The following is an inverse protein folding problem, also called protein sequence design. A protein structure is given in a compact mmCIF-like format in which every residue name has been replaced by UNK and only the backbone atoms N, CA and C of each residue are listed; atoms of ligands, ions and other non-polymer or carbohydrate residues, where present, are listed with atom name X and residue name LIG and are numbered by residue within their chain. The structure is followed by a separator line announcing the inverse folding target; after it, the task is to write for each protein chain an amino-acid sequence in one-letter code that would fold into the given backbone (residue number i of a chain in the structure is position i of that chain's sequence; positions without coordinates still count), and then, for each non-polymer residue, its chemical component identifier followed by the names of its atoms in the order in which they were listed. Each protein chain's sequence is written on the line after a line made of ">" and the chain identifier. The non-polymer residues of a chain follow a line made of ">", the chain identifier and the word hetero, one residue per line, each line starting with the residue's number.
data_IF_779923791881
#
_entry.id   IF_779923791881
#
_cell.length_a   1.000
_cell.length_b   1.000
_cell.length_c   1.000
_cell.angle_alpha   90.00
_cell.angle_beta   90.00
_cell.angle_gamma   90.00
#
_symmetry.space_group_name_H-M   'P 1'
#
loop_
_entity.id
_entity.type
_entity.pdbx_description
1 polymer ?
#
# COMPACT_ATOMS: atom_id res chain seq x y z
N UNK A 1 -46.87 -0.42 -33.07
CA UNK A 1 -46.59 0.21 -31.94
C UNK A 1 -45.11 0.30 -31.87
N UNK A 2 -44.35 1.19 -31.83
CA UNK A 2 -42.89 1.87 -31.62
C UNK A 2 -42.97 2.26 -30.17
N UNK A 3 -42.36 1.57 -29.03
CA UNK A 3 -41.92 2.17 -28.03
C UNK A 3 -40.75 3.02 -27.93
N UNK A 4 -40.66 4.01 -27.76
CA UNK A 4 -39.99 5.13 -27.38
C UNK A 4 -38.62 4.88 -26.71
N UNK A 5 -37.32 4.29 -26.48
CA UNK A 5 -36.73 4.40 -25.66
C UNK A 5 -36.65 5.55 -24.38
N UNK A 6 -37.47 4.94 -23.28
CA UNK A 6 -37.41 6.51 -22.07
C UNK A 6 -36.12 6.82 -21.90
N UNK A 7 -35.70 8.03 -21.81
CA UNK A 7 -35.21 8.56 -21.14
C UNK A 7 -35.02 9.03 -19.75
N UNK A 8 -34.20 7.63 -18.89
CA UNK A 8 -33.63 7.61 -17.41
C UNK A 8 -33.53 9.23 -17.04
N UNK A 9 -34.20 10.22 -17.02
CA UNK A 9 -33.76 11.24 -15.94
C UNK A 9 -33.02 10.55 -14.60
N UNK A 10 -31.59 10.62 -14.46
CA UNK A 10 -30.78 10.66 -13.34
C UNK A 10 -31.74 11.11 -11.69
N UNK A 11 -31.77 10.31 -11.42
CA UNK A 11 -32.37 10.60 -9.32
C UNK A 11 -31.06 11.77 -9.55
N UNK A 12 -32.07 13.01 -8.29
CA UNK A 12 -31.03 13.79 -7.63
C UNK A 12 -30.06 12.61 -6.39
N UNK A 13 -30.67 11.85 -6.07
CA UNK A 13 -29.47 10.91 -5.35
C UNK A 13 -28.86 10.32 -6.34
N UNK A 14 -28.68 9.53 -7.50
CA UNK A 14 -27.88 9.12 -8.24
C UNK A 14 -26.70 10.66 -8.73
N UNK A 15 -27.56 11.47 -8.85
CA UNK A 15 -26.43 12.99 -9.25
C UNK A 15 -25.47 12.91 -8.37
N UNK A 16 -25.90 13.33 -6.94
CA UNK A 16 -25.63 13.37 -5.89
C UNK A 16 -24.34 12.23 -4.98
N UNK A 17 -24.54 10.67 -5.55
CA UNK A 17 -23.83 9.59 -5.57
C UNK A 17 -22.64 10.23 -6.37
N UNK A 18 -22.67 10.14 -7.30
CA UNK A 18 -21.89 10.17 -8.48
C UNK A 18 -20.76 11.00 -7.98
N UNK A 19 -21.14 12.62 -7.73
CA UNK A 19 -20.48 13.45 -6.99
C UNK A 19 -19.68 13.01 -6.24
N UNK A 20 -20.53 12.85 -4.93
CA UNK A 20 -19.33 12.06 -3.74
C UNK A 20 -18.58 10.77 -4.31
N UNK A 21 -18.88 9.81 -4.67
CA UNK A 21 -17.93 8.98 -5.31
C UNK A 21 -17.02 9.42 -6.29
N UNK A 22 -17.05 11.09 -6.96
CA UNK A 22 -15.64 11.59 -7.84
C UNK A 22 -15.35 12.19 -6.50
N UNK A 23 -15.66 12.53 -5.46
CA UNK A 23 -14.78 13.48 -4.67
C UNK A 23 -13.79 12.40 -4.05
N UNK A 24 -14.04 10.99 -3.88
CA UNK A 24 -13.51 10.30 -2.59
C UNK A 24 -12.28 9.97 -4.18
N UNK A 25 -12.51 9.71 -5.32
CA UNK A 25 -11.50 8.82 -6.14
C UNK A 25 -10.35 9.99 -7.07
N UNK A 26 -11.38 11.21 -6.93
CA UNK A 26 -10.59 12.78 -8.07
C UNK A 26 -10.92 13.62 -7.27
N UNK A 27 -10.18 13.84 -6.09
CA UNK A 27 -9.51 14.97 -5.34
C UNK A 27 -9.02 16.36 -6.03
N UNK A 28 -10.33 17.44 -5.86
CA UNK A 28 -9.76 18.61 -6.58
C UNK A 28 -8.65 19.37 -5.56
N UNK A 29 -7.62 19.72 -6.39
CA UNK A 29 -7.09 20.73 -5.70
C UNK A 29 -6.77 22.07 -5.69
N UNK A 30 -7.08 22.29 -4.36
CA UNK A 30 -7.38 23.55 -4.05
C UNK A 30 -6.52 24.20 -3.54
N UNK A 31 -5.62 25.57 -3.80
CA UNK A 31 -4.62 26.36 -3.58
C UNK A 31 -3.59 26.28 -4.85
N UNK A 32 -3.53 26.68 -5.50
CA UNK A 32 -2.20 25.97 -6.53
C UNK A 32 -0.99 27.14 -6.57
N UNK A 33 -0.19 26.54 -5.86
CA UNK A 33 0.91 27.67 -5.49
C UNK A 33 1.93 28.00 -7.15
N UNK A 34 2.12 27.71 -8.12
CA UNK A 34 2.46 27.26 -9.06
C UNK A 34 1.34 26.91 -10.64
N UNK A 35 0.52 28.20 -10.91
CA UNK A 35 -0.72 27.43 -12.07
C UNK A 35 -0.05 26.74 -13.61
N UNK A 36 1.12 27.19 -13.60
CA UNK A 36 2.02 26.08 -15.16
C UNK A 36 1.80 24.84 -14.69
N UNK A 37 2.09 24.43 -13.46
CA UNK A 37 1.77 22.83 -13.17
C UNK A 37 0.97 22.13 -12.95
N UNK A 38 -0.06 22.52 -13.11
CA UNK A 38 -1.68 22.66 -12.63
C UNK A 38 -2.70 22.54 -14.10
N UNK A 39 -1.90 23.54 -14.90
CA UNK A 39 -2.47 23.76 -16.35
C UNK A 39 -2.56 22.24 -17.29
N UNK A 40 -3.13 21.64 -17.59
CA UNK A 40 -2.90 20.60 -19.04
C UNK A 40 -2.69 21.08 -19.94
N UNK A 41 -0.86 20.84 -20.25
CA UNK A 41 -0.45 21.26 -21.42
C UNK A 41 -0.57 19.50 -22.37
N UNK A 42 -1.62 19.52 -22.77
CA UNK A 42 -1.54 18.07 -23.31
C UNK A 42 -1.00 18.35 -24.54
N UNK A 43 -1.26 19.30 -25.50
CA UNK A 43 -0.58 18.48 -26.88
C UNK A 43 0.99 19.20 -26.37
N UNK A 44 1.43 20.05 -25.62
CA UNK A 44 2.84 20.07 -25.58
C UNK A 44 3.78 18.78 -25.19
N UNK A 45 3.19 18.33 -24.54
CA UNK A 45 3.42 16.90 -24.23
C UNK A 45 3.38 16.12 -24.86
N UNK A 46 2.47 15.56 -25.23
CA UNK A 46 2.44 14.49 -27.09
C UNK A 46 3.32 15.34 -27.92
N UNK A 47 3.46 16.36 -28.63
CA UNK A 47 4.98 16.96 -29.41
C UNK A 47 5.96 16.32 -28.57
N UNK A 48 6.50 17.35 -27.44
CA UNK A 48 7.74 16.63 -26.66
C UNK A 48 7.92 14.88 -26.64
N UNK A 49 6.36 13.99 -26.18
CA UNK A 49 6.81 12.59 -26.30
C UNK A 49 7.21 11.75 -27.69
N UNK A 50 6.29 12.50 -28.84
CA UNK A 50 6.14 12.34 -30.61
C UNK A 50 7.83 12.72 -30.33
N UNK A 51 8.20 13.48 -30.49
CA UNK A 51 9.43 14.18 -31.00
C UNK A 51 10.69 13.23 -30.42
N UNK A 52 10.39 13.30 -29.00
CA UNK A 52 11.78 11.84 -28.45
C UNK A 52 11.56 10.63 -28.59
N UNK A 53 10.49 9.98 -29.20
CA UNK A 53 10.16 8.86 -29.91
C UNK A 53 11.03 8.97 -31.37
N UNK A 54 10.40 9.88 -31.89
CA UNK A 54 11.22 9.64 -33.40
C UNK A 54 12.62 10.37 -33.12
N UNK A 55 13.36 10.39 -32.33
CA UNK A 55 15.02 10.62 -32.28
C UNK A 55 15.23 9.34 -31.71
N UNK A 56 14.98 8.96 -30.51
CA UNK A 56 15.57 7.46 -30.24
C UNK A 56 15.04 6.27 -31.61
N UNK A 57 14.08 6.26 -32.29
CA UNK A 57 13.64 5.45 -33.28
C UNK A 57 14.44 5.87 -34.61
N UNK A 58 15.03 7.04 -34.88
CA UNK A 58 16.12 7.05 -36.01
C UNK A 58 17.72 7.91 -35.69
N UNK A 59 17.68 7.87 -34.46
CA UNK A 59 19.47 8.10 -34.29
C UNK A 59 19.73 6.93 -32.92
N UNK A 60 19.36 5.91 -32.97
CA UNK A 60 20.09 5.38 -32.09
C UNK A 60 20.56 3.74 -32.58
N UNK A 61 21.34 3.34 -32.37
CA UNK A 61 22.01 1.72 -33.32
C UNK A 61 20.97 0.88 -32.36
N UNK A 62 20.68 -0.22 -33.38
CA UNK A 62 19.80 -1.08 -33.40
C UNK A 62 20.04 -2.55 -33.94
N UNK A 63 21.84 -2.86 -33.80
CA UNK A 63 22.35 -3.78 -33.85
C UNK A 63 22.44 -4.96 -32.95
N UNK A 64 22.23 -4.34 -31.72
CA UNK A 64 21.87 -5.65 -30.69
C UNK A 64 20.70 -6.16 -29.68
N UNK A 65 19.53 -7.16 -30.61
CA UNK A 65 18.53 -7.35 -30.18
C UNK A 65 18.28 -7.14 -28.57
N UNK A 66 18.81 -7.49 -27.66
CA UNK A 66 18.67 -7.55 -26.27
C UNK A 66 18.18 -6.11 -25.66
N UNK A 67 19.66 -4.93 -26.54
CA UNK A 67 18.95 -4.15 -26.18
C UNK A 67 18.05 -2.75 -26.87
N UNK A 68 17.71 -3.82 -28.12
CA UNK A 68 16.25 -3.33 -28.79
C UNK A 68 15.42 -3.39 -28.30
N UNK A 69 14.88 -4.36 -27.25
CA UNK A 69 13.77 -4.63 -26.71
C UNK A 69 13.84 -4.07 -25.49
N UNK A 70 15.07 -3.88 -24.74
CA UNK A 70 15.03 -3.72 -23.62
C UNK A 70 14.87 -1.88 -23.68
N UNK A 71 15.13 -1.23 -24.38
CA UNK A 71 14.82 0.36 -24.84
C UNK A 71 13.30 0.56 -25.11
N UNK A 72 13.04 -0.19 -25.94
CA UNK A 72 11.67 -0.64 -26.68
C UNK A 72 10.59 -0.97 -25.45
N UNK A 73 11.22 -1.82 -24.00
CA UNK A 73 10.15 -1.57 -23.12
C UNK A 73 10.24 0.03 -22.36
N UNK A 74 11.70 0.62 -22.29
CA UNK A 74 11.42 1.44 -21.03
C UNK A 74 10.74 2.69 -22.03
N UNK A 75 11.15 2.60 -23.37
CA UNK A 75 9.64 3.66 -24.00
C UNK A 75 8.15 3.36 -23.95
N UNK A 76 7.93 1.53 -23.85
CA UNK A 76 6.32 1.73 -23.62
C UNK A 76 6.04 2.38 -22.25
N UNK A 77 6.73 1.84 -21.30
CA UNK A 77 6.51 1.92 -20.13
C UNK A 77 6.49 3.90 -19.91
N UNK A 78 7.33 4.51 -19.99
CA UNK A 78 7.28 5.94 -20.27
C UNK A 78 6.29 6.34 -21.07
N UNK A 79 6.15 6.65 -21.95
CA UNK A 79 4.94 6.81 -22.38
C UNK A 79 3.11 6.36 -22.31
N UNK A 80 3.51 5.16 -21.43
CA UNK A 80 2.29 4.77 -21.02
C UNK A 80 2.19 5.58 -19.33
N UNK A 81 3.11 5.83 -18.86
CA UNK A 81 3.06 6.71 -17.61
C UNK A 81 3.16 8.11 -17.90
N UNK A 82 3.37 8.80 -18.69
CA UNK A 82 2.75 9.94 -19.88
C UNK A 82 1.17 9.96 -19.65
N UNK A 83 0.67 9.26 -20.72
CA UNK A 83 -0.59 9.02 -20.50
C UNK A 83 -1.43 8.88 -19.25
N UNK A 84 -0.63 8.01 -18.34
CA UNK A 84 -1.55 7.53 -16.88
C UNK A 84 -1.63 9.43 -16.45
N UNK A 85 -0.49 10.10 -16.45
CA UNK A 85 -0.53 11.51 -15.74
C UNK A 85 -1.88 12.08 -16.37
N UNK A 86 -1.89 12.18 -17.82
CA UNK A 86 -3.12 12.47 -18.57
C UNK A 86 -4.50 12.30 -18.27
N UNK A 87 -4.73 10.78 -18.33
CA UNK A 87 -5.92 10.28 -18.20
C UNK A 87 -6.69 9.64 -17.19
N UNK A 88 -6.14 9.23 -16.00
CA UNK A 88 -5.51 8.51 -14.23
C UNK A 88 -6.56 9.69 -13.87
N UNK A 89 -7.71 9.42 -13.14
CA UNK A 89 -7.98 10.02 -11.29
C UNK A 89 -6.90 10.27 -10.88
N UNK A 90 -7.39 11.75 -9.85
CA UNK A 90 -6.59 12.04 -9.26
C UNK A 90 -5.94 11.08 -7.91
N UNK A 91 -6.90 9.83 -7.55
CA UNK A 91 -7.03 9.52 -6.63
C UNK A 91 -7.40 10.18 -5.19
N UNK A 92 -7.26 9.50 -4.29
CA UNK A 92 -7.93 10.38 -3.03
C UNK A 92 -6.46 11.20 -2.46
N UNK A 93 -5.43 11.53 -3.29
CA UNK A 93 -3.85 12.31 -2.79
C UNK A 93 -4.38 13.41 -3.67
N UNK A 94 -3.64 14.74 -3.25
CA UNK A 94 -3.21 15.89 -4.30
C UNK A 94 -2.00 16.25 -3.96
N UNK A 95 -1.72 15.68 -2.74
CA UNK A 95 -0.31 15.76 -2.39
C UNK A 95 1.15 14.93 -2.34
N UNK A 96 2.45 15.07 -2.75
CA UNK A 96 2.98 16.67 -2.97
C UNK A 96 2.66 16.98 -4.24
N UNK A 97 1.69 16.26 -5.26
CA UNK A 97 1.19 16.70 -6.52
C UNK A 97 0.35 15.46 -7.43
N UNK A 98 -0.70 15.92 -7.72
CA UNK A 98 -1.75 15.18 -8.26
C UNK A 98 -1.31 13.97 -9.25
N UNK A 99 -0.43 14.59 -10.31
CA UNK A 99 0.44 13.54 -11.18
C UNK A 99 1.38 12.41 -10.65
N UNK A 100 1.79 12.51 -9.48
CA UNK A 100 2.52 11.43 -8.47
C UNK A 100 1.46 10.56 -8.57
N UNK A 101 0.33 10.28 -8.16
CA UNK A 101 -0.76 9.68 -7.37
C UNK A 101 -1.22 9.04 -9.15
N UNK A 102 -1.32 9.76 -9.48
CA UNK A 102 -1.54 9.37 -11.14
C UNK A 102 -0.70 8.46 -11.79
N UNK A 103 0.40 8.67 -11.82
CA UNK A 103 2.05 7.62 -11.86
C UNK A 103 2.03 6.49 -11.22
N UNK A 104 1.38 6.69 -9.71
CA UNK A 104 1.52 5.53 -9.11
C UNK A 104 0.32 4.72 -8.78
N UNK A 105 -0.67 5.07 -9.86
CA UNK A 105 -1.75 4.56 -10.11
C UNK A 105 -1.67 3.44 -11.48
N UNK A 106 -0.67 4.32 -12.18
CA UNK A 106 -0.51 4.10 -13.77
C UNK A 106 0.94 2.84 -13.34
N UNK A 107 1.53 2.95 -12.62
CA UNK A 107 2.69 2.14 -12.02
C UNK A 107 2.00 0.28 -11.25
N UNK A 108 0.98 1.14 -10.84
CA UNK A 108 -0.11 -0.37 -10.33
C UNK A 108 -0.57 -1.24 -11.37
N UNK A 109 -1.18 -0.37 -12.61
CA UNK A 109 -2.41 -1.29 -13.79
C UNK A 109 -1.01 -1.76 -14.52
N UNK A 110 0.48 -0.87 -14.95
CA UNK A 110 1.69 -1.84 -15.78
C UNK A 110 2.12 -3.31 -14.62
N UNK A 111 2.32 -3.17 -13.31
CA UNK A 111 2.69 -4.43 -12.37
C UNK A 111 1.47 -5.23 -13.06
N UNK A 112 -0.49 -5.07 -12.76
CA UNK A 112 -0.92 -6.06 -12.55
C UNK A 112 -0.81 -6.44 -14.21
N UNK A 113 -1.09 -5.89 -15.42
CA UNK A 113 -0.60 -6.54 -16.56
C UNK A 113 0.25 -6.97 -16.87
N UNK A 114 1.78 -7.04 -16.21
CA UNK A 114 3.00 -7.97 -15.83
C UNK A 114 2.17 -8.91 -15.29
N UNK A 115 2.11 -9.26 -14.49
CA UNK A 115 1.40 -10.58 -13.40
C UNK A 115 0.53 -11.20 -14.22
N UNK A 116 0.00 -10.66 -14.87
CA UNK A 116 -1.40 -11.47 -16.14
C UNK A 116 -0.18 -11.99 -16.68
N UNK A 117 -0.09 -11.07 -17.37
CA UNK A 117 1.67 -12.14 -18.62
C UNK A 117 2.24 -13.00 -18.27
N UNK A 118 2.53 -13.01 -16.94
CA UNK A 118 3.68 -13.90 -16.13
C UNK A 118 3.13 -15.22 -15.57
N UNK A 119 1.67 -15.12 -15.61
CA UNK A 119 1.14 -16.13 -15.04
C UNK A 119 0.55 -16.81 -16.52
N UNK A 120 0.96 -16.70 -17.81
CA UNK A 120 0.72 -17.63 -19.03
C UNK A 120 2.21 -17.88 -19.33
N UNK A 121 3.70 -18.05 -18.57
CA UNK A 121 4.52 -18.17 -19.03
C UNK A 121 4.87 -19.67 -18.01
N UNK A 122 5.67 -20.37 -18.91
CA UNK A 122 6.25 -21.43 -18.21
C UNK A 122 6.88 -21.58 -17.12
N UNK A 123 7.50 -22.12 -16.20
CA UNK A 123 8.68 -21.85 -15.28
C UNK A 123 10.31 -21.50 -15.96
N UNK A 124 10.57 -22.05 -17.24
CA UNK A 124 11.22 -22.27 -17.86
C UNK A 124 11.70 -20.77 -18.47
N UNK A 125 10.68 -20.12 -18.92
CA UNK A 125 10.42 -18.94 -20.05
C UNK A 125 10.54 -17.72 -18.69
N UNK A 126 9.76 -18.28 -17.44
CA UNK A 126 9.79 -17.05 -16.37
C UNK A 126 11.58 -17.13 -15.75
N UNK A 127 12.68 -17.82 -15.60
CA UNK A 127 13.52 -18.11 -15.35
C UNK A 127 14.60 -17.12 -16.64
N UNK A 128 14.02 -17.30 -17.91
CA UNK A 128 14.87 -16.57 -19.25
C UNK A 128 14.58 -15.36 -18.83
N UNK A 129 13.38 -15.07 -18.89
CA UNK A 129 12.80 -13.36 -18.57
C UNK A 129 13.60 -12.45 -17.11
N UNK A 130 13.65 -13.43 -15.96
CA UNK A 130 14.57 -12.77 -14.57
C UNK A 130 16.06 -13.10 -15.53
N UNK A 131 16.65 -13.88 -15.74
CA UNK A 131 17.88 -13.87 -15.91
C UNK A 131 18.30 -12.82 -16.80
N UNK A 132 17.18 -12.70 -17.87
CA UNK A 132 17.67 -11.32 -18.88
C UNK A 132 17.05 -9.94 -18.26
N UNK A 133 16.95 -9.65 -17.31
CA UNK A 133 16.55 -8.68 -16.42
C UNK A 133 17.63 -8.89 -15.20
N UNK A 134 17.80 -9.26 -15.04
CA UNK A 134 19.40 -9.75 -14.19
C UNK A 134 20.26 -11.00 -14.70
N UNK A 135 21.11 -11.25 -15.17
CA UNK A 135 22.11 -12.27 -15.07
C UNK A 135 22.80 -12.45 -13.98
N UNK A 136 22.96 -11.70 -12.90
CA UNK A 136 23.40 -12.50 -11.51
C UNK A 136 22.28 -13.79 -10.78
N UNK A 137 20.82 -13.32 -11.41
CA UNK A 137 20.33 -14.19 -11.00
C UNK A 137 20.29 -15.14 -11.34
N UNK A 138 21.20 -16.10 -12.01
CA UNK A 138 21.83 -17.77 -12.51
C UNK A 138 22.26 -18.28 -11.62
N UNK A 139 23.19 -17.26 -10.52
CA UNK A 139 23.81 -17.95 -9.58
C UNK A 139 23.36 -18.09 -8.38
N UNK A 140 22.44 -17.16 -8.12
CA UNK A 140 21.42 -16.95 -7.14
C UNK A 140 20.90 -17.92 -6.02
N UNK A 141 21.05 -18.34 -4.85
CA UNK A 141 20.70 -19.51 -4.17
C UNK A 141 20.14 -19.28 -3.47
N UNK A 142 18.83 -19.89 -2.74
CA UNK A 142 18.10 -19.24 -1.87
C UNK A 142 19.01 -19.29 -0.69
N UNK A 143 17.95 -18.50 -0.08
CA UNK A 143 18.62 -18.19 1.62
C UNK A 143 18.50 -19.58 2.39
N UNK A 144 17.29 -19.91 2.24
CA UNK A 144 17.18 -20.97 3.11
C UNK A 144 18.15 -22.45 3.06
N UNK A 145 18.93 -22.34 1.70
CA UNK A 145 20.12 -23.24 1.66
C UNK A 145 21.02 -22.99 1.83
N UNK A 146 21.39 -21.62 2.50
CA UNK A 146 22.49 -21.23 3.22
C UNK A 146 23.14 -20.78 4.48
N UNK A 147 21.53 -20.04 5.29
CA UNK A 147 21.23 -19.85 6.15
C UNK A 147 21.19 -20.53 7.04
N UNK A 148 21.36 -20.45 8.38
CA UNK A 148 21.05 -21.65 9.54
C UNK A 148 19.81 -20.92 10.21
N UNK A 149 18.64 -21.54 10.68
CA UNK A 149 17.61 -20.74 11.24
C UNK A 149 16.75 -21.10 12.45
N UNK A 150 17.06 -20.88 13.44
CA UNK A 150 16.87 -20.98 14.65
C UNK A 150 17.40 -21.97 15.82
N UNK A 151 18.58 -21.91 15.04
CA UNK A 151 19.89 -22.65 16.11
C UNK A 151 19.86 -22.11 17.40
N UNK A 152 19.39 -23.02 18.32
CA UNK A 152 20.13 -22.69 20.20
C UNK A 152 19.63 -21.50 20.23
N UNK A 153 18.29 -21.11 20.33
CA UNK A 153 17.35 -19.91 21.22
C UNK A 153 17.41 -20.01 22.46
N UNK A 154 17.77 -21.08 23.12
CA UNK A 154 18.06 -20.94 24.61
C UNK A 154 19.03 -20.03 25.36
N UNK A 155 20.79 -20.33 24.14
CA UNK A 155 21.73 -19.14 24.83
C UNK A 155 21.61 -17.44 24.38
N UNK A 156 21.73 -16.59 25.29
CA UNK A 156 21.14 -15.37 25.22
C UNK A 156 22.43 -14.90 25.33
N UNK A 157 23.09 -14.36 24.50
CA UNK A 157 24.51 -13.51 24.71
C UNK A 157 24.24 -12.40 24.42
N UNK A 158 25.09 -11.19 24.65
CA UNK A 158 24.60 -9.93 23.89
C UNK A 158 25.41 -9.84 22.38
N UNK A 159 26.15 -11.02 22.73
CA UNK A 159 26.57 -10.68 21.12
C UNK A 159 25.75 -10.95 20.11
N UNK A 160 24.99 -11.75 20.70
CA UNK A 160 23.80 -12.68 19.43
C UNK A 160 22.74 -11.68 19.63
N UNK A 161 22.32 -11.13 20.18
CA UNK A 161 21.61 -9.94 20.77
C UNK A 161 21.50 -8.24 19.45
N UNK A 162 22.96 -8.56 19.53
CA UNK A 162 23.68 -7.32 18.82
C UNK A 162 24.03 -7.80 17.28
N UNK A 163 24.03 -9.03 16.79
CA UNK A 163 23.64 -9.38 15.79
C UNK A 163 22.31 -9.65 15.34
N UNK A 164 21.36 -9.49 15.88
CA UNK A 164 20.42 -9.53 15.52
C UNK A 164 19.79 -8.33 15.25
N UNK A 165 20.49 -6.87 15.74
CA UNK A 165 20.22 -5.68 15.37
C UNK A 165 20.68 -5.73 14.34
N UNK A 166 20.12 -6.33 13.50
CA UNK A 166 20.25 -6.11 11.95
C UNK A 166 19.51 -4.93 11.09
N UNK A 167 19.68 -5.15 9.52
CA UNK A 167 18.49 -4.42 7.75
C UNK A 167 17.36 -4.88 8.75
N UNK A 168 17.09 -6.13 9.17
CA UNK A 168 15.67 -6.51 9.42
C UNK A 168 15.16 -6.10 10.08
N UNK A 169 15.97 -5.87 12.04
CA UNK A 169 15.32 -5.18 12.93
C UNK A 169 15.15 -3.85 12.50
N UNK A 170 15.94 -3.03 11.65
CA UNK A 170 15.58 -1.53 11.58
C UNK A 170 14.61 -1.46 10.32
N UNK A 171 14.17 -2.54 9.19
CA UNK A 171 13.20 -3.08 8.62
C UNK A 171 11.54 -2.88 9.29
N UNK A 172 11.58 -3.87 10.30
CA UNK A 172 10.44 -3.86 11.00
C UNK A 172 10.31 -2.47 11.78
N UNK A 173 10.95 -1.92 12.32
CA UNK A 173 10.72 -0.40 13.26
C UNK A 173 10.47 0.18 11.93
N UNK A 174 10.87 0.62 11.23
CA UNK A 174 10.38 1.54 10.31
C UNK A 174 9.47 0.96 8.93
N UNK A 175 8.87 -0.20 8.80
CA UNK A 175 8.12 -0.84 8.28
C UNK A 175 6.91 -0.43 8.91
N UNK A 176 7.16 -0.77 10.44
CA UNK A 176 5.38 -0.58 11.47
C UNK A 176 4.86 0.47 11.74
N UNK A 177 6.51 1.55 11.51
CA UNK A 177 5.81 2.86 11.31
C UNK A 177 5.24 3.26 10.05
N UNK A 178 5.65 3.01 9.42
CA UNK A 178 4.80 3.25 7.94
C UNK A 178 3.33 2.42 8.17
N UNK A 179 3.56 1.58 8.35
CA UNK A 179 1.98 0.36 8.72
C UNK A 179 1.24 1.11 9.23
N UNK A 180 1.57 2.01 10.55
CA UNK A 180 1.22 3.07 11.31
C UNK A 180 0.20 3.73 10.88
N UNK A 181 1.35 4.97 10.17
CA UNK A 181 0.90 6.01 9.20
C UNK A 181 -0.34 5.35 8.19
N UNK A 182 -0.54 4.44 7.77
CA UNK A 182 -1.42 3.69 7.04
C UNK A 182 -3.00 3.40 7.50
N UNK A 183 -2.42 3.01 8.59
CA UNK A 183 -3.79 1.79 9.18
C UNK A 183 -4.26 2.80 10.30
N UNK A 184 -3.75 4.24 10.94
CA UNK A 184 -4.43 4.90 12.30
C UNK A 184 -4.87 4.05 13.26
N UNK A 185 -4.53 3.05 13.48
CA UNK A 185 -5.23 2.48 15.05
C UNK A 185 -4.03 1.32 15.64
N UNK A 186 -4.09 1.59 16.64
CA UNK A 186 -3.19 0.95 17.54
C UNK A 186 -3.72 -0.56 17.66
N UNK A 187 -4.75 -0.81 17.96
CA UNK A 187 -5.58 -2.34 18.18
C UNK A 187 -5.45 -3.21 16.60
N UNK A 188 -5.37 -2.36 15.36
CA UNK A 188 -5.22 -3.16 14.27
C UNK A 188 -3.77 -3.15 14.38
N UNK A 189 -3.13 -2.55 14.22
CA UNK A 189 -1.29 -2.70 14.44
C UNK A 189 -0.83 -3.65 14.84
N UNK A 190 -1.48 -3.42 16.21
CA UNK A 190 -1.03 -4.31 17.31
C UNK A 190 -1.34 -5.93 16.76
N UNK A 191 -2.92 -6.15 16.13
CA UNK A 191 -3.09 -7.32 15.81
C UNK A 191 -2.35 -7.36 14.98
N UNK A 192 -2.20 -7.12 13.69
CA UNK A 192 -1.29 -7.59 12.26
C UNK A 192 0.14 -7.71 12.76
N UNK A 193 0.50 -7.31 13.89
CA UNK A 193 1.87 -7.13 14.01
C UNK A 193 1.72 -8.57 14.82
N UNK A 194 0.88 -9.02 15.95
CA UNK A 194 0.75 -10.80 16.47
C UNK A 194 0.23 -11.52 15.54
N UNK A 195 -0.55 -11.02 14.17
CA UNK A 195 -0.58 -12.26 13.59
C UNK A 195 0.12 -12.43 12.55
N UNK A 196 1.41 -11.65 11.95
CA UNK A 196 2.78 -12.08 11.57
C UNK A 196 3.03 -13.23 11.96
N UNK A 197 3.43 -13.32 13.30
CA UNK A 197 4.77 -13.69 13.65
C UNK A 197 3.91 -15.06 13.64
N UNK A 198 2.84 -14.93 14.44
CA UNK A 198 1.56 -16.75 14.15
C UNK A 198 1.85 -17.17 13.23
N UNK A 199 2.10 -15.63 11.71
CA UNK A 199 2.02 -16.45 10.43
C UNK A 199 3.09 -17.14 10.19
N UNK A 200 4.42 -16.25 10.71
CA UNK A 200 5.17 -17.07 10.10
C UNK A 200 5.66 -18.40 11.01
N UNK A 201 5.22 -18.22 12.37
CA UNK A 201 5.50 -20.22 12.53
C UNK A 201 4.53 -20.82 11.97
N UNK A 202 2.84 -20.61 11.56
CA UNK A 202 1.92 -21.69 11.22
C UNK A 202 2.81 -22.39 9.46
N UNK A 203 3.64 -20.86 8.91
CA UNK A 203 4.17 -21.30 7.61
C UNK A 203 5.99 -21.49 7.64
N UNK A 204 6.24 -21.71 8.70
CA UNK A 204 7.41 -22.09 8.66
C UNK A 204 8.16 -23.39 8.44
N UNK A 205 6.97 -24.19 7.79
CA UNK A 205 7.10 -25.82 7.15
C UNK A 205 7.56 -25.56 5.38
N UNK A 206 6.81 -24.70 5.13
CA UNK A 206 7.21 -24.12 3.24
C UNK A 206 8.42 -23.32 3.66
N UNK A 207 8.47 -22.40 4.36
CA UNK A 207 9.39 -21.34 4.24
C UNK A 207 10.38 -21.03 5.87
N UNK A 208 11.68 -22.09 5.57
CA UNK A 208 12.61 -21.99 6.73
C UNK A 208 13.15 -20.79 6.95
N UNK A 209 12.87 -20.01 6.33
CA UNK A 209 13.08 -18.74 6.66
C UNK A 209 12.46 -18.02 7.79
N UNK A 210 11.42 -18.48 7.97
CA UNK A 210 10.54 -17.90 9.44
C UNK A 210 10.86 -18.84 10.50
N UNK A 211 11.57 -19.80 10.81
CA UNK A 211 11.87 -20.27 12.10
C UNK A 211 12.98 -19.58 12.19
N UNK A 212 12.47 -18.65 13.61
CA UNK A 212 13.12 -17.87 14.55
C UNK A 212 13.22 -17.90 15.68
N UNK A 213 14.22 -17.69 16.69
CA UNK A 213 14.72 -17.81 18.09
C UNK A 213 13.13 -17.14 18.79
N UNK A 214 12.10 -17.80 19.73
CA UNK A 214 11.19 -17.28 20.31
C UNK A 214 11.30 -15.80 20.97
N UNK A 215 12.91 -15.46 21.13
CA UNK A 215 13.23 -14.39 21.91
C UNK A 215 13.27 -13.36 20.92
N UNK A 216 13.70 -13.17 19.90
CA UNK A 216 13.52 -12.96 18.32
C UNK A 216 12.03 -12.48 18.13
N UNK A 217 10.70 -13.24 18.27
CA UNK A 217 9.82 -13.30 17.56
C UNK A 217 8.92 -12.48 18.95
N UNK A 218 8.93 -12.79 19.95
CA UNK A 218 8.37 -12.51 21.00
C UNK A 218 8.71 -10.98 21.37
N UNK A 219 9.96 -10.26 21.78
CA UNK A 219 11.11 -9.36 22.36
C UNK A 219 11.57 -8.66 21.55
N UNK A 220 12.31 -9.04 20.25
CA UNK A 220 12.76 -7.69 19.43
C UNK A 220 11.67 -7.42 18.43
N UNK A 221 11.12 -8.55 17.85
CA UNK A 221 10.44 -8.21 16.54
C UNK A 221 8.91 -7.52 17.46
N UNK A 222 8.03 -8.25 18.00
CA UNK A 222 6.68 -7.93 18.50
C UNK A 222 7.21 -6.91 19.70
N UNK A 223 7.62 -6.66 20.64
CA UNK A 223 7.71 -5.52 21.73
C UNK A 223 8.77 -4.38 21.25
N UNK A 224 9.67 -4.71 20.80
CA UNK A 224 10.48 -3.27 20.46
C UNK A 224 10.30 -2.88 19.22
N UNK A 225 10.53 -3.74 17.88
CA UNK A 225 10.84 -3.28 16.84
C UNK A 225 9.36 -3.09 16.25
N UNK A 226 8.37 -4.12 16.52
CA UNK A 226 7.35 -3.49 15.81
C UNK A 226 6.46 -2.58 16.76
N UNK A 227 6.67 -2.77 18.47
CA UNK A 227 5.88 -1.79 19.10
C UNK A 227 6.39 -0.51 19.09
N UNK A 228 7.43 -0.73 19.24
CA UNK A 228 7.84 0.67 18.58
C UNK A 228 7.78 1.37 17.42
N UNK A 229 7.86 0.91 16.42
CA UNK A 229 7.14 1.56 15.41
C UNK A 229 6.15 1.88 14.93
N UNK A 230 4.93 0.66 15.46
CA UNK A 230 3.59 1.56 15.57
C UNK A 230 3.69 2.89 16.58
N UNK A 231 4.10 2.79 17.87
CA UNK A 231 4.28 4.23 18.88
C UNK A 231 4.81 5.06 18.33
N UNK A 232 5.64 4.80 17.08
CA UNK A 232 6.36 6.14 16.37
C UNK A 232 5.35 6.65 15.54
N UNK A 233 4.87 5.68 14.78
CA UNK A 233 4.06 6.05 13.05
C UNK A 233 2.67 6.71 14.28
N UNK A 234 2.01 6.16 15.04
CA UNK A 234 0.84 6.78 15.83
C UNK A 234 1.06 8.31 16.65
N UNK A 235 2.52 8.52 17.07
CA UNK A 235 2.62 9.49 17.53
C UNK A 235 2.56 10.72 16.31
N UNK A 236 3.27 10.30 15.19
CA UNK A 236 3.29 11.25 14.07
C UNK A 236 1.72 11.33 13.59
N UNK A 237 0.79 10.23 13.34
CA UNK A 237 -1.01 10.57 13.08
C UNK A 237 -1.22 11.55 14.02
N UNK A 238 -1.13 11.50 15.49
CA UNK A 238 -1.01 12.46 16.14
C UNK A 238 -1.05 13.91 16.26
N UNK A 239 0.68 13.92 15.96
CA UNK A 239 1.08 15.37 15.81
C UNK A 239 0.61 15.96 14.38
N UNK A 240 -0.19 15.26 13.37
CA UNK A 240 -0.60 15.56 12.36
C UNK A 240 -1.97 16.07 12.41
N UNK A 241 -2.81 15.15 12.91
CA UNK A 241 -3.98 15.44 13.12
C UNK A 241 -4.32 16.75 14.47
N UNK A 242 -3.27 17.33 14.92
CA UNK A 242 -3.51 18.12 15.65
C UNK A 242 -3.19 19.76 15.04
N UNK A 243 -2.59 19.41 13.72
CA UNK A 243 -2.31 20.47 12.87
C UNK A 243 -3.09 21.21 12.37
N UNK A 244 -3.91 22.26 12.01
CA UNK A 244 -4.90 23.28 11.36
C UNK A 244 -4.18 23.50 9.61
N UNK A 245 -4.28 23.10 8.78
CA UNK A 245 -3.90 23.15 7.88
C UNK A 245 -4.30 24.46 7.11
N UNK A 246 -3.93 25.37 7.04
CA UNK A 246 -4.34 26.84 6.23
C UNK A 246 -3.14 26.93 5.57
N UNK A 247 -3.61 26.60 4.20
CA UNK A 247 -2.60 26.90 2.80
C UNK A 247 -2.79 27.84 2.28
N UNK A 248 -2.20 29.59 2.96
CA UNK A 248 -2.16 30.38 1.87
C UNK A 248 -1.20 30.75 1.05
N UNK A 249 -2.09 30.88 -0.39
CA UNK A 249 -0.83 30.62 -1.67
C UNK A 249 0.40 31.54 -1.06
N UNK A 250 1.37 31.21 -2.05
CA UNK A 250 2.75 31.43 -2.19
C UNK A 250 2.89 32.55 -2.58
N UNK A 251 2.03 33.42 -3.17
CA UNK A 251 1.75 34.72 -3.63
C UNK A 251 1.40 35.75 -2.46
N UNK A 252 0.60 35.19 -1.73
CA UNK A 252 0.22 35.83 -0.32
C UNK A 252 1.57 35.99 0.54
N UNK A 253 2.63 35.21 0.11
CA UNK A 253 3.71 35.22 1.06
C UNK A 253 4.88 36.25 0.53
N UNK A 254 5.00 37.23 1.49
CA UNK A 254 5.80 38.57 1.17
C UNK A 254 7.54 37.97 1.32
N UNK A 255 7.80 37.24 2.23
CA UNK A 255 9.17 36.88 2.93
C UNK A 255 9.70 35.49 2.17
N UNK A 256 11.44 35.67 2.25
CA UNK A 256 11.81 34.30 1.55
C UNK A 256 11.67 32.95 2.25
N UNK A 257 12.57 33.51 3.73
CA UNK A 257 11.83 32.12 5.27
C UNK A 257 10.61 31.91 4.38
N UNK A 258 9.24 32.77 4.79
CA UNK A 258 7.97 31.85 4.30
C UNK A 258 7.54 31.76 3.41
N UNK A 259 8.23 31.72 1.79
CA UNK A 259 8.23 31.09 0.48
C UNK A 259 8.95 29.47 0.86
N UNK A 260 10.07 29.27 1.63
CA UNK A 260 10.92 28.50 1.39
C UNK A 260 9.95 27.24 2.55
N UNK A 261 9.24 28.09 3.65
CA UNK A 261 8.77 27.03 4.82
C UNK A 261 7.52 26.80 3.97
N UNK A 262 6.70 27.16 2.98
CA UNK A 262 5.54 26.83 2.10
C UNK A 262 5.73 25.87 1.08
N UNK A 263 6.61 25.65 0.68
CA UNK A 263 7.83 25.18 -0.03
C UNK A 263 7.77 23.34 0.44
N UNK A 264 8.11 23.62 1.93
CA UNK A 264 8.24 22.32 2.26
C UNK A 264 7.42 22.36 2.90
N UNK A 265 6.41 22.88 3.38
CA UNK A 265 4.85 22.11 3.61
C UNK A 265 4.36 21.44 2.47
N UNK A 266 4.66 21.79 1.52
CA UNK A 266 4.08 21.59 0.29
C UNK A 266 3.89 19.55 0.09
N UNK A 267 4.90 19.22 0.83
CA UNK A 267 5.34 17.35 1.09
C UNK A 267 4.41 17.33 2.70
N UNK A 268 3.87 18.30 3.30
CA UNK A 268 2.97 17.62 4.34
C UNK A 268 1.72 17.68 3.66
N UNK A 269 0.87 16.32 4.67
CA UNK A 269 -0.82 16.27 4.03
C UNK A 269 -1.43 17.29 3.88
N UNK A 270 -2.03 17.56 2.41
CA UNK A 270 -3.23 18.41 2.34
C UNK A 270 -4.59 18.50 3.60
N UNK A 271 -4.44 17.42 4.37
CA UNK A 271 -5.42 17.06 5.43
C UNK A 271 -5.01 15.76 5.99
N UNK A 272 -5.29 15.76 7.50
CA UNK A 272 -5.39 14.30 8.01
C UNK A 272 -6.13 14.23 8.84
N UNK A 273 -7.01 13.52 8.72
CA UNK A 273 -8.43 12.85 9.22
C UNK A 273 -8.10 11.49 10.20
N UNK A 274 -8.31 11.71 11.29
CA UNK A 274 -8.79 10.74 12.61
C UNK A 274 -9.42 9.71 11.36
N UNK A 275 -8.53 7.90 11.83
CA UNK A 275 -9.54 7.08 11.56
C UNK A 275 -10.05 6.63 12.27
N UNK A 276 -11.65 5.85 12.26
CA UNK A 276 -12.09 4.81 13.05
C UNK A 276 -12.69 3.46 12.15
N UNK A 277 -12.02 2.84 12.58
CA UNK A 277 -12.04 1.57 11.87
C UNK A 277 -13.45 1.08 12.28
N UNK A 278 -13.96 1.23 13.53
CA UNK A 278 -14.97 0.24 13.99
C UNK A 278 -15.56 1.37 15.12
N UNK A 279 -16.96 1.53 15.29
CA UNK A 279 -17.98 2.07 16.32
C UNK A 279 -18.46 0.79 16.92
N UNK A 280 -19.21 1.32 18.17
CA UNK A 280 -19.88 0.06 18.51
C UNK A 280 -21.03 -0.15 18.00
N UNK A 281 -21.55 1.22 16.94
CA UNK A 281 -23.11 0.80 16.57
C UNK A 281 -22.72 0.22 14.95
N UNK A 282 -21.51 -0.04 14.42
CA UNK A 282 -20.93 -0.26 13.25
C UNK A 282 -21.86 -1.53 12.45
N UNK A 283 -22.27 -1.40 11.39
CA UNK A 283 -22.82 -2.82 10.54
C UNK A 283 -21.70 -3.65 10.82
N UNK A 284 -22.67 -4.93 10.41
CA UNK A 284 -22.11 -5.89 10.29
C UNK A 284 -21.15 -6.33 8.98
N UNK A 285 -21.59 -5.69 8.27
CA UNK A 285 -21.11 -5.11 6.87
C UNK A 285 -19.39 -4.59 7.20
N UNK A 286 -19.50 -3.56 7.73
CA UNK A 286 -17.98 -2.99 8.59
C UNK A 286 -17.53 -3.52 8.90
N UNK A 287 -17.68 -4.60 9.99
CA UNK A 287 -17.07 -5.75 11.03
C UNK A 287 -16.58 -6.39 9.81
N UNK A 288 -16.89 -7.22 8.67
CA UNK A 288 -16.91 -8.31 7.91
C UNK A 288 -15.54 -7.50 7.33
N UNK A 289 -16.07 -6.36 6.73
CA UNK A 289 -14.84 -5.65 5.99
C UNK A 289 -13.57 -5.62 6.44
N UNK A 290 -13.71 -4.98 7.93
CA UNK A 290 -12.00 -5.40 8.62
C UNK A 290 -11.74 -6.70 8.97
N UNK A 291 -12.26 -7.74 8.78
CA UNK A 291 -11.78 -9.19 8.70
C UNK A 291 -11.20 -9.16 7.48
N UNK A 292 -11.92 -8.92 6.09
CA UNK A 292 -11.51 -8.86 5.16
C UNK A 292 -10.25 -8.00 4.66
N UNK A 293 -10.16 -6.83 5.50
CA UNK A 293 -8.58 -5.77 4.98
C UNK A 293 -7.25 -6.85 6.01
N UNK A 294 -7.80 -7.77 6.94
CA UNK A 294 -6.91 -7.99 7.83
C UNK A 294 -6.52 -9.23 6.79
N UNK A 295 -7.55 -10.05 6.49
CA UNK A 295 -6.85 -11.56 5.51
C UNK A 295 -5.76 -10.69 4.27
N UNK A 296 -6.33 -9.87 3.74
CA UNK A 296 -5.85 -9.37 2.26
C UNK A 296 -4.81 -9.01 2.49
N UNK A 297 -4.48 -8.36 3.61
CA UNK A 297 -3.05 -7.54 4.89
C UNK A 297 -1.99 -8.81 5.03
N UNK A 298 -2.16 -10.35 5.12
CA UNK A 298 -1.64 -11.23 5.17
C UNK A 298 -1.27 -11.69 4.00
N UNK A 299 -1.96 -11.92 3.29
CA UNK A 299 -1.60 -12.27 2.09
C UNK A 299 -0.91 -11.35 1.29
N UNK A 300 -1.03 -10.10 1.25
CA UNK A 300 0.40 -9.11 0.65
C UNK A 300 1.18 -9.07 0.97
N UNK A 301 1.66 -9.54 2.71
CA UNK A 301 2.68 -9.80 3.16
C UNK A 301 3.25 -11.10 3.39
N UNK A 302 2.94 -12.04 2.85
CA UNK A 302 3.38 -13.58 3.05
C UNK A 302 3.54 -13.61 1.41
N UNK A 303 2.61 -12.97 0.64
CA UNK A 303 3.18 -12.49 -0.71
C UNK A 303 4.22 -12.70 -1.65
N UNK A 304 5.15 -11.56 -0.17
CA UNK A 304 6.38 -10.90 -0.65
C UNK A 304 7.83 -12.02 -0.59
N UNK A 305 7.42 -12.65 0.91
CA UNK A 305 8.52 -14.05 1.45
C UNK A 305 8.11 -15.35 0.04
N UNK A 306 6.90 -15.80 -0.34
CA UNK A 306 7.08 -16.81 -1.29
C UNK A 306 7.36 -16.24 -2.54
N UNK A 307 7.42 -15.01 -3.16
CA UNK A 307 7.57 -14.29 -4.69
C UNK A 307 9.17 -14.75 -4.25
N UNK A 308 10.06 -13.99 -3.53
CA UNK A 308 11.40 -14.37 -3.04
C UNK A 308 11.66 -15.76 -2.85
N UNK A 309 11.36 -16.69 -2.35
CA UNK A 309 11.70 -17.90 -2.47
C UNK A 309 11.49 -18.92 -3.35
N UNK A 310 10.05 -18.55 -4.20
CA UNK A 310 10.04 -19.50 -5.11
C UNK A 310 11.04 -19.13 -6.75
N UNK A 311 10.51 -17.68 -6.75
CA UNK A 311 11.83 -16.80 -8.13
C UNK A 311 12.99 -16.92 -7.69
N UNK A 312 14.02 -17.36 -6.41
CA UNK A 312 14.92 -17.30 -6.31
C UNK A 312 15.73 -16.13 -6.20
N UNK A 313 15.55 -15.11 -5.43
CA UNK A 313 16.53 -14.27 -5.09
C UNK A 313 16.54 -14.01 -3.67
N UNK A 314 17.84 -12.96 -3.35
CA UNK A 314 18.08 -12.79 -1.77
C UNK A 314 16.90 -11.48 -1.38
N UNK A 315 17.14 -11.73 -0.20
CA UNK A 315 16.17 -10.40 0.22
C UNK A 315 17.02 -9.01 0.25
N UNK A 316 18.42 -8.79 0.16
CA UNK A 316 19.02 -7.65 -0.50
C UNK A 316 18.81 -7.19 -1.76
N UNK A 317 18.15 -8.08 -2.35
CA UNK A 317 18.21 -8.20 -3.82
C UNK A 317 17.48 -7.00 -4.72
N UNK A 318 17.42 -6.22 -5.52
CA UNK A 318 16.46 -4.66 -6.10
C UNK A 318 15.00 -5.09 -5.97
N UNK A 319 14.89 -6.68 -6.27
CA UNK A 319 13.45 -7.16 -6.56
C UNK A 319 12.84 -7.18 -5.34
N UNK A 320 13.49 -7.68 -4.37
CA UNK A 320 12.83 -7.52 -3.11
C UNK A 320 12.54 -5.93 -2.07
N UNK A 321 13.51 -4.91 -2.20
CA UNK A 321 13.03 -3.79 -1.81
C UNK A 321 12.57 -2.86 -2.67
N UNK A 322 12.71 -2.64 -4.26
CA UNK A 322 11.84 -1.86 -4.98
C UNK A 322 10.00 -2.45 -4.85
N UNK A 323 9.95 -4.22 -4.80
CA UNK A 323 8.73 -4.46 -4.51
C UNK A 323 8.01 -4.12 -3.64
N UNK A 324 9.07 -4.29 -1.85
CA UNK A 324 8.78 -3.46 -1.00
C UNK A 324 7.76 -2.11 -0.63
N UNK A 325 9.11 -1.25 -1.49
CA UNK A 325 8.80 0.30 -1.40
C UNK A 325 7.93 0.18 -2.52
N UNK A 326 7.31 -0.20 -3.21
CA UNK A 326 6.28 0.19 -4.42
C UNK A 326 4.54 -0.85 -4.01
N UNK A 327 5.08 -1.84 -3.28
CA UNK A 327 3.75 -1.91 -1.83
C UNK A 327 3.40 -1.57 -1.07
N UNK A 328 4.56 -0.22 -0.72
CA UNK A 328 4.28 0.21 0.16
C UNK A 328 3.29 1.91 0.08
N UNK A 329 4.00 2.32 -0.87
CA UNK A 329 3.59 3.59 -1.98
C UNK A 329 1.91 3.27 -2.31
N UNK A 330 1.59 2.17 -3.17
CA UNK A 330 0.20 2.00 -3.57
C UNK A 330 -0.64 1.43 -2.47
N UNK A 331 0.06 1.38 -1.34
CA UNK A 331 -1.40 0.50 -0.05
C UNK A 331 -1.97 1.80 0.28
N UNK A 332 -1.28 3.21 0.77
CA UNK A 332 -1.30 4.36 1.18
C UNK A 332 -2.87 5.20 -0.07
N UNK A 333 -2.87 4.92 -0.85
CA UNK A 333 -4.26 5.68 -1.93
C UNK A 333 -5.23 4.17 -1.41
N UNK A 334 -4.90 2.99 -1.57
CA UNK A 334 -5.72 1.60 -1.27
C UNK A 334 -6.46 1.77 0.06
N UNK A 335 -5.69 1.79 1.10
CA UNK A 335 -5.96 2.02 2.45
C UNK A 335 -7.56 3.12 2.81
N UNK A 336 -7.02 4.18 2.13
CA UNK A 336 -7.92 5.74 2.03
C UNK A 336 -9.08 5.32 1.48
N UNK A 337 -9.03 4.64 0.29
CA UNK A 337 -10.43 4.12 -0.60
C UNK A 337 -11.40 3.12 0.15
N UNK A 338 -10.27 1.78 0.92
CA UNK A 338 -10.99 1.31 0.98
C UNK A 338 -12.09 1.65 2.74
N UNK A 339 -10.95 2.26 3.14
CA UNK A 339 -11.42 2.88 4.40
C UNK A 339 -12.75 3.46 4.18
N UNK A 340 -12.91 4.71 3.09
CA UNK A 340 -14.44 5.35 2.75
C UNK A 340 -15.32 4.15 2.01
N UNK A 341 -14.72 3.28 1.61
CA UNK A 341 -15.95 2.15 1.01
C UNK A 341 -16.61 1.73 2.27
N UNK A 342 -15.74 1.40 3.84
CA UNK A 342 -16.54 0.58 4.63
C UNK A 342 -17.22 1.60 5.89
N UNK A 343 -16.98 3.29 5.41
CA UNK A 343 -17.53 3.74 6.24
C UNK A 343 -18.60 4.76 6.05
N UNK A 344 -17.94 5.44 4.28
CA UNK A 344 -19.12 6.04 4.01
C UNK A 344 -20.24 5.58 3.28
N UNK A 345 -21.83 5.57 4.15
CA UNK A 345 -22.91 4.84 3.57
C UNK A 345 -23.01 5.31 1.92
N UNK A 346 -22.56 6.66 1.38
CA UNK A 346 -22.85 7.01 -0.10
C UNK A 346 -21.53 6.30 -0.86
N UNK A 347 -20.56 5.90 -0.10
CA UNK A 347 -19.89 4.92 -1.02
C UNK A 347 -20.12 3.75 -1.12
N UNK A 348 -20.88 3.18 -2.71
CA UNK A 348 -21.48 1.73 -2.77
C UNK A 348 -20.56 1.01 -3.70
N UNK A 349 -19.16 1.90 -4.21
CA UNK A 349 -18.25 1.35 -4.92
C UNK A 349 -17.08 1.56 -4.60
N UNK A 350 -15.89 -0.08 -4.84
CA UNK A 350 -14.98 -0.01 -4.35
C UNK A 350 -13.77 1.15 -5.47
N UNK A 351 -12.92 1.87 -4.96
CA UNK A 351 -12.04 2.98 -5.73
C UNK A 351 -11.03 2.28 -6.41
N UNK A 352 -10.92 2.85 -7.50
CA UNK A 352 -9.95 2.22 -8.41
C UNK A 352 -8.68 1.12 -7.96
N UNK A 353 -7.90 2.35 -7.40
CA UNK A 353 -6.52 1.88 -6.66
C UNK A 353 -6.54 0.58 -5.62
N UNK A 354 -7.79 0.55 -5.17
CA UNK A 354 -8.01 -0.17 -4.02
C UNK A 354 -8.27 -1.62 -4.98
N UNK A 355 -9.14 -1.53 -5.60
CA UNK A 355 -9.49 -2.93 -6.89
C UNK A 355 -8.10 -3.22 -7.38
N UNK A 356 -7.57 -2.98 -8.06
CA UNK A 356 -6.45 -3.15 -8.69
C UNK A 356 -5.22 -3.84 -7.75
N UNK A 357 -5.10 -3.33 -6.68
CA UNK A 357 -4.42 -3.45 -5.80
C UNK A 357 -4.68 -5.01 -4.94
N UNK A 358 -6.12 -5.05 -4.95
CA UNK A 358 -6.62 -6.69 -4.86
C UNK A 358 -6.47 -7.68 -5.77
N UNK A 359 -6.35 -7.17 -6.80
CA UNK A 359 -6.34 -7.89 -8.36
C UNK A 359 -5.13 -8.07 -8.26
N UNK A 360 -3.92 -7.31 -7.95
CA UNK A 360 -2.27 -7.71 -7.79
C UNK A 360 -2.20 -8.82 -6.51
N UNK A 361 -2.77 -8.25 -5.39
CA UNK A 361 -2.65 -8.94 -4.17
C UNK A 361 -3.41 -10.88 -4.84
N UNK A 362 -4.03 -11.38 -5.43
CA UNK A 362 -4.79 -12.23 -5.81
C UNK A 362 -3.70 -12.58 -6.75
N UNK A 363 -2.93 -12.22 -7.90
CA UNK A 363 -2.49 -12.53 -9.24
C UNK A 363 -1.12 -13.04 -8.37
N UNK A 364 -0.48 -12.36 -7.73
CA UNK A 364 0.69 -12.68 -7.03
C UNK A 364 0.80 -14.02 -6.28
N UNK A 365 -0.58 -13.70 -5.26
CA UNK A 365 -0.82 -15.24 -4.79
C UNK A 365 -1.00 -16.45 -5.83
N UNK A 366 -1.92 -16.19 -7.10
CA UNK A 366 -1.76 -16.93 -7.98
C UNK A 366 -0.53 -17.84 -8.77
N UNK A 367 0.64 -16.58 -8.67
CA UNK A 367 1.59 -16.52 -9.37
C UNK A 367 2.48 -17.99 -8.39
N UNK A 368 2.58 -17.87 -7.44
CA UNK A 368 3.11 -18.43 -5.98
C UNK A 368 2.57 -19.82 -6.61
N UNK A 369 1.24 -19.82 -6.29
CA UNK A 369 0.73 -21.24 -6.49
C UNK A 369 1.07 -21.54 -7.64
N UNK A 370 1.27 -21.11 -8.52
CA UNK A 370 1.24 -21.91 -10.07
C UNK A 370 2.87 -22.05 -9.97
N UNK A 371 3.92 -21.22 -9.75
CA UNK A 371 5.37 -21.75 -10.20
C UNK A 371 5.74 -22.15 -8.60
N UNK A 372 5.07 -22.31 -7.68
CA UNK A 372 6.16 -22.48 -6.25
C UNK A 372 4.97 -24.24 -6.43
N UNK A 373 4.70 -25.32 -6.93
CA UNK A 373 3.80 -26.32 -7.25
C UNK A 373 4.50 -27.20 -6.02
N UNK A 374 5.60 -27.45 -6.38
CA UNK A 374 6.34 -28.64 -5.72
C UNK A 374 6.88 -27.85 -4.34
N UNK A 375 6.89 -26.53 -3.92
CA UNK A 375 6.78 -25.86 -2.54
C UNK A 375 5.08 -26.49 -1.66
N UNK A 376 4.14 -25.73 -2.64
CA UNK A 376 2.87 -25.99 -1.93
C UNK A 376 2.28 -27.51 -1.86
N UNK A 377 2.73 -28.47 -2.78
CA UNK A 377 2.56 -29.92 -2.38
C UNK A 377 3.30 -30.29 -0.81
N UNK A 378 3.76 -29.79 -0.61
CA UNK A 378 4.02 -30.12 1.22
C UNK A 378 3.28 -29.33 1.89
N UNK A 379 2.52 -28.73 1.82
CA UNK A 379 1.52 -27.83 2.46
C UNK A 379 0.82 -28.43 3.86
N UNK A 380 0.83 -28.39 4.62
CA UNK A 380 0.04 -28.75 5.87
C UNK A 380 -1.20 -28.23 5.74
N UNK A 381 -2.43 -28.90 5.08
CA UNK A 381 -3.88 -28.44 5.64
C UNK A 381 -4.36 -27.71 7.11
N UNK A 382 -4.29 -28.67 7.65
CA UNK A 382 -4.25 -28.76 9.46
C UNK A 382 -3.26 -27.47 9.70
N UNK A 383 -2.48 -27.03 9.40
CA UNK A 383 -1.62 -25.50 9.74
C UNK A 383 -2.54 -24.37 9.30
N UNK A 384 -2.93 -24.96 7.98
CA UNK A 384 -3.51 -23.62 7.26
C UNK A 384 -5.01 -23.27 7.43
N UNK A 385 -5.61 -24.27 8.62
CA UNK A 385 -7.28 -24.12 9.03
C UNK A 385 -6.83 -23.23 10.06
N UNK A 386 -5.89 -24.25 10.77
CA UNK A 386 -5.61 -23.53 12.36
C UNK A 386 -4.92 -21.89 12.30
N UNK A 387 -4.30 -21.63 11.17
CA UNK A 387 -3.73 -20.15 10.77
C UNK A 387 -4.96 -19.10 10.55
N UNK A 388 -5.62 -20.06 10.03
CA UNK A 388 -7.52 -18.79 9.70
C UNK A 388 -8.11 -18.78 10.98
N UNK A 389 -7.95 -20.03 11.71
CA UNK A 389 -8.79 -19.81 12.59
C UNK A 389 -8.37 -18.93 14.36
N UNK A 390 -7.15 -18.93 14.16
CA UNK A 390 -6.11 -17.86 14.90
C UNK A 390 -6.71 -16.62 14.64
N UNK A 391 -6.49 -16.39 13.40
CA UNK A 391 -6.42 -14.52 12.88
C UNK A 391 -8.12 -14.12 12.90
N UNK A 392 -8.49 -15.03 12.78
CA UNK A 392 -10.18 -14.60 12.82
C UNK A 392 -10.30 -14.37 14.10
N UNK A 393 -9.91 -15.42 15.37
CA UNK A 393 -9.77 -15.37 16.75
C UNK A 393 -9.59 -14.02 17.19
N UNK A 394 -8.54 -13.87 17.24
CA UNK A 394 -7.82 -12.48 17.47
C UNK A 394 -8.00 -11.60 17.32
N UNK A 395 -8.75 -11.45 15.85
CA UNK A 395 -9.53 -9.89 15.01
C UNK A 395 -10.66 -9.68 15.72
N UNK A 396 -11.20 -11.13 16.22
CA UNK A 396 -12.94 -11.12 17.09
C UNK A 396 -12.01 -10.01 18.65
N UNK A 397 -10.95 -10.72 18.97
CA UNK A 397 -10.77 -10.11 20.45
C UNK A 397 -10.27 -8.92 20.71
N UNK A 398 -9.44 -8.25 19.29
CA UNK A 398 -9.13 -6.90 19.02
C UNK A 398 -10.69 -6.11 19.12
N UNK A 399 -11.26 -6.67 18.15
CA UNK A 399 -12.37 -5.80 17.58
C UNK A 399 -13.57 -5.75 18.50
N UNK A 400 -13.65 -6.48 19.58
CA UNK A 400 -14.51 -6.83 20.62
C UNK A 400 -13.94 -5.57 21.98
N UNK A 401 -12.59 -5.98 21.40
CA UNK A 401 -11.89 -4.99 22.93
C UNK A 401 -11.60 -2.91 22.57
N UNK A 402 -11.37 -3.09 21.51
CA UNK A 402 -12.09 -2.18 20.55
C UNK A 402 -13.39 -1.27 20.55
N UNK A 403 -14.30 -2.03 20.71
CA UNK A 403 -15.52 -1.93 20.63
C UNK A 403 -16.30 -1.75 22.56
N UNK A 404 -15.69 -2.32 23.00
CA UNK A 404 -15.83 -2.52 24.46
C UNK A 404 -14.97 -1.00 25.03
N UNK A 405 -13.63 -1.01 24.94
CA UNK A 405 -13.08 0.34 25.25
C UNK A 405 -13.61 1.85 24.97
N UNK A 406 -13.99 1.57 23.55
CA UNK A 406 -15.01 2.98 23.57
C UNK A 406 -16.40 3.03 24.04
N UNK A 407 -17.34 1.82 24.47
CA UNK A 407 -18.44 2.01 25.53
C UNK A 407 -18.09 2.71 26.77
N UNK A 408 -17.11 2.14 27.19
CA UNK A 408 -16.85 2.36 28.62
C UNK A 408 -16.32 3.37 28.98
N UNK A 409 -15.07 3.97 27.96
CA UNK A 409 -13.93 4.72 27.95
C UNK A 409 -13.74 5.59 27.24
N UNK A 410 -14.67 5.66 26.22
CA UNK A 410 -14.78 6.55 25.35
C UNK A 410 -15.49 8.36 25.42
N UNK A 411 -15.85 9.19 24.75
CA UNK A 411 -16.03 10.21 25.14
C UNK A 411 -17.78 10.20 25.27
N UNK A 412 -17.91 10.10 26.52
CA UNK A 412 -19.68 9.70 26.66
C UNK A 412 -19.56 11.55 26.58
N UNK A 413 -20.73 11.69 25.29
CA UNK A 413 -21.15 13.26 25.05
C UNK A 413 -19.90 14.45 24.70
N UNK A 414 -19.38 14.45 23.56
CA UNK A 414 -19.65 15.68 22.98
C UNK A 414 -20.53 15.70 21.86
N UNK A 415 -21.59 16.04 22.59
CA UNK A 415 -22.51 17.24 21.82
C UNK A 415 -21.90 18.11 21.96
N UNK A 416 -21.44 18.81 20.34
CA UNK A 416 -21.08 20.19 20.52
C UNK A 416 -22.10 20.68 18.91
N UNK A 417 -22.78 21.33 19.38
CA UNK A 417 -23.31 22.70 20.08
C UNK A 417 -21.63 23.30 19.10
N UNK A 418 -22.08 22.74 17.60
CA UNK A 418 -21.23 23.87 16.59
C UNK A 418 -23.34 24.58 16.73
N UNK A 419 -23.73 25.65 16.93
CA UNK A 419 -24.48 26.34 16.67
C UNK A 419 -25.41 27.14 17.72
N UNK A 420 -24.44 27.91 18.27
CA UNK A 420 -24.74 28.93 19.65
C UNK A 420 -23.31 29.66 20.23
N UNK A 421 -22.66 30.04 19.14
CA UNK A 421 -21.90 31.48 20.14
C UNK A 421 -22.20 32.25 18.58
N UNK A 422 -22.89 32.82 17.94
CA UNK A 422 -22.89 33.82 17.21
C UNK A 422 -24.07 34.76 17.83
N UNK A 423 -24.23 34.83 18.86
CA UNK A 423 -24.83 36.16 19.16
C UNK A 423 -24.41 36.63 21.27
N UNK A 424 -23.68 38.07 20.79
CA UNK A 424 -23.41 38.84 22.04
C UNK A 424 -21.55 38.40 22.10
N UNK A 425 -21.19 39.24 21.37
CA UNK A 425 -20.19 40.41 22.54
C UNK A 425 -19.76 41.14 21.48
N UNK A 426 -20.61 42.74 21.61
CA UNK A 426 -19.89 44.14 21.41
C UNK A 426 -18.69 44.20 20.06
#
# INVERSE_FOLDING_TARGET
>A
HASQPGSHTLSKDDVNYRMHFRMINEQQVEDITIDFFYKPHTITLLTCTVLSLMYFAFTRDDGNPDNNVWVGLILVISFFLVISVLAFPNGPFTRPHPAIWRIVFGLSVLYFLFLVFIIFLNWHQVKQLMYWLDPNLRYAKREADIMEYAVNCHVITWERIVSHFDIFAFSHFWGWGMKALLIRSYGLCWTISITWELTELFFMHLLPNFAECWWDQVILDILLCNGGGIWLGMTVCRFLEMRTYHWASIKDIHTTTGKIKRAALQFTPASWTYVRWLDPKSSVQRMMGVYLFMIIWQLTELNTFFLKHIFVFPASHALSWCRILFVGIITAPTVRQYYAYLTDTQCKRVGTQCWVFGAIAFLEALACIKFGQDLFSKTQILYVILWLLCLVFITFLCLYGMVWYAENYGPKGKVCCIITVMEKKK
#
